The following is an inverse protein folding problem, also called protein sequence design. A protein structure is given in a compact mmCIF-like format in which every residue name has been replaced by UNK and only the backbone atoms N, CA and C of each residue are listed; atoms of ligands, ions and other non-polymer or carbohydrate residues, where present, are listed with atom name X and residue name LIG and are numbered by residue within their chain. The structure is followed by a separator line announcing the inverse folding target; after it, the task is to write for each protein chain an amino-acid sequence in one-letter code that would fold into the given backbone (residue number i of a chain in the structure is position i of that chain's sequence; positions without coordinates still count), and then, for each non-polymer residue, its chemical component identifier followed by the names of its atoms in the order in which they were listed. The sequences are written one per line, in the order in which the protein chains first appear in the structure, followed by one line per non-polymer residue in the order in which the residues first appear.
data_IF_998516529803
#
_entry.id   IF_998516529803
#
_cell.length_a   1.000
_cell.length_b   1.000
_cell.length_c   1.000
_cell.angle_alpha   90.00
_cell.angle_beta   90.00
_cell.angle_gamma   90.00
#
_symmetry.space_group_name_H-M   'P 1'
#
loop_
_entity.id
_entity.type
_entity.pdbx_description
1 polymer ?
#
# COMPACT_ATOMS: atom_id res chain seq x y z
N UNK A 1 40.63 -46.74 47.18
CA UNK A 1 40.00 -46.50 46.54
C UNK A 1 40.37 -45.46 45.89
N UNK A 2 40.25 -45.33 44.51
CA UNK A 2 40.24 -44.36 43.27
C UNK A 2 39.26 -44.36 42.78
N UNK A 3 38.45 -42.91 42.95
CA UNK A 3 37.74 -41.58 43.24
C UNK A 3 37.98 -41.27 41.64
N UNK A 4 37.10 -41.54 40.38
CA UNK A 4 36.79 -40.89 38.97
C UNK A 4 35.77 -40.48 39.22
N UNK A 5 36.55 -39.27 38.92
CA UNK A 5 36.03 -37.75 38.51
C UNK A 5 34.70 -37.80 37.16
N UNK A 6 33.65 -37.72 37.19
CA UNK A 6 32.81 -37.87 35.77
C UNK A 6 32.85 -36.06 35.48
N UNK A 7 33.93 -35.53 34.85
CA UNK A 7 33.12 -34.24 34.05
C UNK A 7 32.01 -34.53 33.40
N UNK A 8 31.29 -33.93 33.50
CA UNK A 8 29.99 -33.72 32.79
C UNK A 8 30.14 -32.41 31.60
N UNK A 9 30.25 -33.14 30.33
CA UNK A 9 30.78 -31.93 29.31
C UNK A 9 29.12 -31.52 28.82
N UNK A 10 28.82 -30.65 29.39
CA UNK A 10 27.87 -30.04 28.45
C UNK A 10 28.11 -29.25 27.66
N UNK A 11 27.28 -29.94 26.29
CA UNK A 11 27.60 -29.24 25.07
C UNK A 11 26.40 -28.36 25.14
N UNK A 12 26.66 -27.33 25.17
CA UNK A 12 25.55 -25.89 24.59
C UNK A 12 25.67 -25.65 23.08
N UNK A 13 24.79 -26.75 22.92
CA UNK A 13 24.33 -26.46 20.96
C UNK A 13 23.82 -25.17 21.21
N UNK A 14 24.75 -24.21 20.90
CA UNK A 14 23.93 -22.44 20.39
C UNK A 14 23.89 -22.83 18.71
N UNK A 15 22.62 -22.94 18.68
CA UNK A 15 21.46 -22.99 17.59
C UNK A 15 21.83 -21.35 17.09
N UNK A 16 22.31 -21.26 16.26
CA UNK A 16 22.78 -19.80 15.35
C UNK A 16 21.28 -20.00 14.89
N UNK A 17 20.55 -19.44 15.41
CA UNK A 17 18.93 -18.91 14.16
C UNK A 17 19.28 -17.98 13.54
N UNK A 18 19.66 -18.00 12.51
CA UNK A 18 20.06 -16.62 11.34
C UNK A 18 18.62 -16.77 11.03
N UNK A 19 18.11 -15.34 11.57
CA UNK A 19 17.00 -15.02 11.00
C UNK A 19 17.36 -14.69 9.31
N UNK A 20 16.19 -14.80 9.07
CA UNK A 20 16.11 -14.91 7.18
C UNK A 20 16.18 -13.55 6.93
N UNK A 21 17.54 -12.67 6.73
CA UNK A 21 17.52 -11.74 6.08
C UNK A 21 16.65 -11.38 4.84
N UNK A 22 15.49 -10.65 4.94
CA UNK A 22 14.94 -9.87 3.61
C UNK A 22 16.03 -8.99 3.51
N UNK A 23 16.62 -8.63 1.77
CA UNK A 23 16.83 -7.30 1.24
C UNK A 23 16.23 -6.58 -0.07
N UNK A 24 16.60 -5.36 -0.38
CA UNK A 24 15.88 -4.97 -1.16
C UNK A 24 16.85 -4.43 -2.61
N UNK A 25 17.32 -5.08 -3.24
CA UNK A 25 17.93 -4.85 -4.70
C UNK A 25 16.95 -3.52 -5.11
N UNK A 26 17.26 -2.50 -5.51
CA UNK A 26 16.49 -1.33 -6.51
C UNK A 26 17.14 -1.57 -7.63
N UNK A 27 16.50 -2.20 -8.70
CA UNK A 27 16.43 -1.86 -10.14
C UNK A 27 15.77 -0.43 -10.94
N UNK A 28 16.91 0.15 -11.15
CA UNK A 28 16.78 1.94 -12.10
C UNK A 28 17.19 2.00 -13.52
N UNK A 29 16.23 2.25 -14.33
CA UNK A 29 16.64 2.13 -15.72
C UNK A 29 15.84 3.92 -15.89
N UNK A 30 16.65 4.40 -16.76
CA UNK A 30 16.12 5.43 -17.97
C UNK A 30 16.67 5.71 -19.20
N UNK A 31 16.26 6.48 -19.96
CA UNK A 31 16.48 5.92 -21.32
C UNK A 31 17.07 7.22 -21.72
N UNK A 32 18.38 6.80 -22.47
CA UNK A 32 19.16 7.56 -22.85
C UNK A 32 18.55 9.14 -23.65
N UNK A 33 17.39 9.06 -24.25
CA UNK A 33 16.53 10.12 -25.12
C UNK A 33 16.16 10.53 -24.01
N UNK A 34 15.40 10.69 -23.10
CA UNK A 34 14.65 10.91 -21.47
C UNK A 34 15.19 10.23 -20.46
N UNK A 35 16.66 11.12 -20.34
CA UNK A 35 16.92 10.95 -19.09
C UNK A 35 16.92 11.31 -17.37
N UNK A 36 15.73 12.10 -17.63
CA UNK A 36 14.40 12.42 -16.79
C UNK A 36 13.59 11.94 -16.45
N UNK A 37 13.32 10.77 -17.27
CA UNK A 37 12.12 9.75 -16.71
C UNK A 37 12.76 8.40 -16.18
N UNK A 38 12.61 8.69 -15.08
CA UNK A 38 13.56 7.15 -14.39
C UNK A 38 12.74 6.70 -13.49
N UNK A 39 13.14 5.44 -13.96
CA UNK A 39 12.17 3.93 -13.39
C UNK A 39 13.33 2.91 -12.29
N UNK A 40 12.55 2.76 -11.21
CA UNK A 40 12.88 2.74 -9.90
C UNK A 40 11.61 1.25 -9.43
N UNK A 41 12.53 0.25 -9.67
CA UNK A 41 11.34 -1.14 -8.93
C UNK A 41 12.19 -1.63 -8.09
N UNK A 42 12.04 -1.61 -6.43
CA UNK A 42 12.46 -2.90 -5.69
C UNK A 42 12.03 -4.38 -5.92
N UNK A 43 13.16 -4.99 -6.16
CA UNK A 43 13.17 -6.56 -6.26
C UNK A 43 13.73 -7.13 -4.42
N UNK A 44 12.63 -7.51 -4.26
CA UNK A 44 12.39 -8.09 -2.96
C UNK A 44 13.54 -9.46 -2.74
N UNK A 45 14.49 -9.39 -2.07
CA UNK A 45 15.63 -10.53 -2.11
C UNK A 45 15.52 -11.43 -0.56
N UNK A 46 16.29 -12.83 -0.85
CA UNK A 46 15.50 -13.37 0.31
C UNK A 46 15.08 -14.96 0.28
N UNK A 47 13.94 -15.47 1.20
CA UNK A 47 13.86 -16.96 0.40
C UNK A 47 13.30 -17.41 -0.69
N UNK A 48 13.67 -17.90 -1.85
CA UNK A 48 13.30 -18.04 -3.38
C UNK A 48 11.92 -17.93 -3.68
N UNK A 49 11.42 -18.95 -2.79
CA UNK A 49 9.74 -19.11 -3.31
C UNK A 49 8.77 -18.08 -3.22
N UNK A 50 9.42 -17.46 -1.26
CA UNK A 50 8.34 -16.10 -1.14
C UNK A 50 8.74 -15.32 -1.82
N UNK A 51 9.64 -14.80 -2.14
CA UNK A 51 10.72 -13.64 -3.10
C UNK A 51 9.94 -14.11 -3.98
N UNK A 52 9.88 -14.92 -5.23
CA UNK A 52 9.52 -15.09 -6.36
C UNK A 52 7.93 -14.68 -6.58
N UNK A 53 7.65 -15.26 -5.54
CA UNK A 53 5.91 -14.89 -5.53
C UNK A 53 5.38 -13.43 -4.97
N UNK A 54 6.05 -13.27 -4.24
CA UNK A 54 5.82 -11.28 -3.79
C UNK A 54 6.68 -10.82 -5.55
N UNK A 55 7.48 -10.73 -5.83
CA UNK A 55 8.04 -9.96 -7.20
C UNK A 55 7.51 -9.95 -8.05
N UNK A 56 6.69 -11.50 -8.35
CA UNK A 56 5.74 -11.47 -9.49
C UNK A 56 4.65 -11.38 -9.31
N UNK A 57 3.65 -10.90 -8.37
CA UNK A 57 2.40 -10.54 -7.73
C UNK A 57 2.94 -8.40 -7.86
N UNK A 58 3.85 -8.31 -7.90
CA UNK A 58 4.39 -6.56 -7.81
C UNK A 58 3.99 -6.20 -9.63
N UNK A 59 5.29 -7.17 -9.88
CA UNK A 59 5.20 -6.91 -11.36
C UNK A 59 3.92 -6.84 -12.05
N UNK A 60 3.31 -8.20 -11.71
CA UNK A 60 1.75 -8.15 -12.53
C UNK A 60 1.13 -7.22 -12.11
N UNK A 61 0.85 -6.47 -11.42
CA UNK A 61 -0.06 -5.61 -10.95
C UNK A 61 0.40 -4.36 -11.42
N UNK A 62 1.48 -4.51 -11.52
CA UNK A 62 2.10 -2.63 -11.98
C UNK A 62 2.49 -2.19 -13.73
N UNK A 63 2.56 -3.27 -14.25
CA UNK A 63 2.85 -3.79 -15.55
C UNK A 63 2.09 -4.64 -16.57
N UNK A 64 1.41 -5.51 -15.61
CA UNK A 64 0.49 -6.67 -16.84
C UNK A 64 1.20 -7.52 -17.29
N UNK A 65 2.50 -7.89 -16.68
CA UNK A 65 3.12 -8.79 -17.46
C UNK A 65 3.79 -9.41 -16.38
N UNK A 66 3.72 -11.13 -16.89
CA UNK A 66 4.60 -12.37 -16.23
C UNK A 66 5.54 -12.33 -16.35
N UNK A 67 7.00 -11.73 -15.58
CA UNK A 67 7.93 -12.59 -15.26
C UNK A 67 8.85 -13.22 -15.09
N UNK A 68 8.57 -13.88 -15.30
CA UNK A 68 9.48 -15.26 -14.65
C UNK A 68 11.19 -15.17 -14.57
N UNK A 69 11.48 -14.92 -12.78
CA UNK A 69 12.70 -14.30 -12.56
C UNK A 69 13.84 -13.80 -13.46
N UNK A 70 13.76 -12.92 -14.60
CA UNK A 70 14.29 -11.92 -14.84
C UNK A 70 14.04 -10.49 -15.01
N UNK A 71 13.95 -9.74 -13.88
CA UNK A 71 13.48 -8.81 -13.55
C UNK A 71 13.85 -7.69 -14.14
N UNK A 72 15.04 -7.87 -14.58
CA UNK A 72 15.90 -6.73 -15.45
C UNK A 72 14.82 -6.56 -16.72
N UNK A 73 14.07 -7.67 -17.26
CA UNK A 73 13.26 -7.13 -17.89
C UNK A 73 11.52 -6.38 -17.72
N UNK A 74 11.82 -5.86 -16.21
CA UNK A 74 10.79 -5.74 -15.72
C UNK A 74 9.98 -4.00 -16.31
N UNK A 75 10.89 -3.53 -16.84
CA UNK A 75 10.61 -2.30 -17.34
C UNK A 75 10.48 -2.46 -19.31
N UNK A 76 10.70 -3.86 -19.81
CA UNK A 76 10.00 -3.78 -20.97
C UNK A 76 8.99 -3.12 -21.90
N UNK A 77 8.08 -2.88 -20.94
CA UNK A 77 6.31 -2.76 -21.27
C UNK A 77 6.14 -1.18 -20.46
N UNK A 78 7.36 -0.72 -19.61
CA UNK A 78 7.09 0.23 -18.96
C UNK A 78 7.24 1.61 -20.32
N UNK A 79 7.47 1.58 -21.44
CA UNK A 79 7.72 2.64 -22.31
C UNK A 79 7.13 2.65 -23.67
N UNK A 80 6.99 3.59 -24.39
CA UNK A 80 6.12 3.36 -25.49
C UNK A 80 6.66 2.71 -26.67
N UNK A 81 6.39 2.09 -27.41
CA UNK A 81 7.20 1.55 -28.76
C UNK A 81 6.78 1.84 -30.05
N UNK A 82 6.98 1.65 -31.07
CA UNK A 82 6.54 1.93 -32.18
C UNK A 82 5.40 1.52 -32.49
N UNK A 83 5.33 0.44 -31.98
CA UNK A 83 3.81 -0.57 -31.92
C UNK A 83 2.34 0.30 -31.03
N UNK A 84 2.96 0.79 -29.98
CA UNK A 84 2.04 1.15 -28.89
C UNK A 84 2.89 2.08 -28.23
N UNK A 85 2.00 3.81 -28.98
CA UNK A 85 2.69 4.85 -29.04
C UNK A 85 2.33 5.29 -27.39
N UNK A 86 1.82 5.28 -26.70
CA UNK A 86 0.99 5.49 -25.52
C UNK A 86 2.65 4.73 -23.65
N UNK A 87 2.87 5.57 -23.21
CA UNK A 87 3.47 4.61 -21.70
C UNK A 87 2.57 4.59 -21.14
N UNK A 88 2.62 2.94 -20.12
CA UNK A 88 2.13 2.95 -19.34
C UNK A 88 2.16 3.51 -18.17
N UNK A 89 3.28 4.57 -17.68
CA UNK A 89 3.96 5.04 -16.85
C UNK A 89 4.90 6.31 -17.50
N UNK A 90 4.94 7.15 -17.13
CA UNK A 90 5.70 8.44 -16.93
C UNK A 90 7.00 8.30 -16.24
N UNK A 91 6.36 8.14 -15.11
CA UNK A 91 7.81 7.65 -14.27
C UNK A 91 7.43 6.27 -13.00
N UNK A 92 8.07 5.88 -12.19
CA UNK A 92 7.99 5.30 -11.42
C UNK A 92 9.22 5.18 -10.27
N UNK A 93 8.59 5.15 -9.31
CA UNK A 93 9.57 5.50 -8.06
C UNK A 93 8.74 4.52 -6.76
N UNK A 94 9.49 4.24 -5.68
CA UNK A 94 8.65 3.57 -4.72
C UNK A 94 9.35 3.76 -3.27
N UNK A 95 8.34 3.57 -2.44
CA UNK A 95 8.79 3.42 -1.18
C UNK A 95 8.74 2.25 -0.23
N UNK A 96 9.67 1.58 0.51
CA UNK A 96 9.44 0.41 1.64
C UNK A 96 8.71 1.35 2.67
N UNK A 97 8.00 1.31 2.90
CA UNK A 97 7.11 1.53 4.52
C UNK A 97 7.33 0.77 5.28
N UNK A 98 7.16 -0.54 5.00
CA UNK A 98 8.18 -1.74 6.18
C UNK A 98 8.61 -2.70 5.70
N UNK A 99 9.71 -3.28 6.11
CA UNK A 99 9.91 -4.63 5.78
C UNK A 99 10.73 -5.19 7.31
N UNK A 100 10.22 -6.21 7.38
CA UNK A 100 10.41 -7.27 8.88
C UNK A 100 10.02 -8.90 8.31
N UNK A 101 10.07 -9.39 9.53
CA UNK A 101 9.82 -10.90 9.14
C UNK A 101 8.38 -11.22 9.36
N UNK A 102 7.22 -10.14 9.33
CA UNK A 102 6.22 -10.82 8.94
C UNK A 102 5.56 -10.14 7.96
N UNK A 103 5.91 -8.91 7.65
CA UNK A 103 5.69 -8.06 6.58
C UNK A 103 6.47 -7.11 5.53
N UNK A 104 6.33 -7.26 4.59
CA UNK A 104 6.45 -6.59 3.09
C UNK A 104 5.33 -5.43 2.91
N UNK A 105 5.63 -4.28 2.87
CA UNK A 105 5.05 -3.04 2.33
C UNK A 105 5.84 -1.70 2.01
N UNK A 106 4.86 -1.88 0.62
CA UNK A 106 5.68 -1.00 -0.64
C UNK A 106 4.68 0.07 -1.23
N UNK A 107 4.91 1.13 -1.22
CA UNK A 107 3.70 2.24 -2.10
C UNK A 107 4.72 2.76 -3.38
N UNK A 108 4.12 2.62 -4.06
CA UNK A 108 4.38 2.96 -5.76
C UNK A 108 4.51 4.38 -6.28
N UNK A 109 4.73 5.16 -6.34
CA UNK A 109 4.39 6.16 -7.14
C UNK A 109 4.20 6.75 -8.67
N UNK A 110 3.72 6.77 -9.42
CA UNK A 110 3.90 6.85 -10.87
C UNK A 110 3.14 7.84 -11.35
N UNK A 111 2.51 7.99 -12.48
CA UNK A 111 1.69 8.59 -13.34
C UNK A 111 1.39 7.93 -14.76
N UNK A 112 -0.05 7.53 -14.77
CA UNK A 112 -0.52 6.97 -15.72
C UNK A 112 -1.58 7.84 -16.94
N UNK A 113 -1.08 7.40 -18.20
CA UNK A 113 -1.90 8.61 -18.89
C UNK A 113 -2.84 7.44 -20.04
N UNK A 114 -3.77 8.06 -19.92
CA UNK A 114 -4.96 7.73 -21.25
C UNK A 114 -5.46 9.13 -21.78
N UNK A 115 -7.22 8.99 -21.48
CA UNK A 115 -7.08 10.21 -21.74
C UNK A 115 -6.99 11.31 -21.30
N UNK A 116 -6.35 11.17 -20.14
CA UNK A 116 -5.84 12.19 -19.20
C UNK A 116 -4.34 11.63 -18.41
N UNK A 117 -3.68 12.49 -18.43
CA UNK A 117 -2.33 11.99 -17.33
C UNK A 117 -3.18 12.26 -16.04
N UNK A 118 -2.76 10.69 -14.83
CA UNK A 118 -2.60 11.33 -13.41
C UNK A 118 -1.34 10.64 -12.95
N UNK A 119 -1.15 11.44 -11.71
CA UNK A 119 -0.55 11.07 -11.01
C UNK A 119 -1.20 10.42 -9.82
N UNK A 120 -0.78 9.06 -9.13
CA UNK A 120 -1.28 8.26 -8.45
C UNK A 120 -0.14 7.27 -7.29
N UNK A 121 -0.60 6.99 -6.28
CA UNK A 121 -0.16 6.34 -5.13
C UNK A 121 -0.49 5.08 -5.27
N UNK A 122 -0.03 3.84 -5.03
CA UNK A 122 -0.36 2.28 -4.82
C UNK A 122 0.69 1.85 -3.87
N UNK A 123 -0.76 1.43 -2.71
CA UNK A 123 0.13 0.47 -1.79
C UNK A 123 0.24 -0.80 -2.04
N UNK A 124 1.18 -2.28 -1.54
CA UNK A 124 1.06 -3.03 -1.78
C UNK A 124 1.84 -3.94 -0.59
N UNK A 125 0.89 -4.89 0.44
CA UNK A 125 1.58 -5.67 1.38
C UNK A 125 1.56 -6.50 1.14
N UNK A 126 2.56 -7.28 1.93
CA UNK A 126 2.34 -8.80 1.47
C UNK A 126 3.08 -9.25 3.15
N UNK A 127 2.65 -10.63 3.38
CA UNK A 127 2.78 -11.62 4.49
C UNK A 127 4.23 -12.47 3.98
N UNK A 128 4.97 -12.09 4.69
CA UNK A 128 6.44 -12.64 4.42
C UNK A 128 6.75 -13.87 4.47
N UNK A 129 6.09 -14.49 5.42
CA UNK A 129 5.57 -16.08 5.21
C UNK A 129 5.01 -16.60 4.84
N UNK A 130 3.99 -16.55 3.85
CA UNK A 130 3.14 -17.15 2.99
C UNK A 130 3.51 -16.49 1.44
N UNK A 131 4.28 -15.23 1.35
CA UNK A 131 4.57 -14.56 0.03
C UNK A 131 3.32 -13.95 -0.32
N UNK A 132 1.96 -13.69 0.54
CA UNK A 132 0.71 -13.81 -0.22
C UNK A 132 0.40 -12.10 0.33
N UNK A 133 -0.18 -11.21 -1.16
CA UNK A 133 -0.84 -10.14 -0.50
C UNK A 133 -1.71 -10.17 0.60
N UNK A 134 -1.20 -9.01 1.20
CA UNK A 134 -2.62 -8.75 2.63
C UNK A 134 -3.90 -7.72 2.19
N UNK A 135 -4.91 -8.68 1.97
CA UNK A 135 -6.17 -7.72 1.86
C UNK A 135 -6.72 -7.56 3.22
N UNK A 136 -6.37 -6.24 3.15
CA UNK A 136 -7.23 -5.50 4.11
C UNK A 136 -8.61 -5.64 5.07
N UNK A 137 -9.58 -6.12 4.27
CA UNK A 137 -10.26 -6.95 4.82
C UNK A 137 -10.12 -8.26 6.02
N UNK A 138 -9.28 -8.71 5.16
CA UNK A 138 -8.98 -10.24 6.00
C UNK A 138 -8.54 -9.86 7.16
N UNK A 139 -7.97 -8.52 7.59
CA UNK A 139 -7.11 -8.23 9.01
C UNK A 139 -8.35 -8.32 10.14
N UNK A 140 -9.65 -8.11 10.06
CA UNK A 140 -10.96 -7.80 10.89
C UNK A 140 -11.79 -8.64 11.34
N UNK A 141 -12.07 -8.65 12.36
CA UNK A 141 -13.13 -9.46 12.63
C UNK A 141 -14.49 -9.18 11.87
N UNK A 142 -15.79 -9.76 12.21
CA UNK A 142 -16.65 -9.51 10.69
C UNK A 142 -17.66 -8.22 12.15
N UNK A 143 -17.51 -8.16 13.07
CA UNK A 143 -17.83 -7.06 13.60
C UNK A 143 -16.65 -5.67 13.78
N UNK A 144 -15.43 -6.10 13.99
CA UNK A 144 -14.05 -5.21 13.79
C UNK A 144 -14.39 -4.03 12.66
N UNK A 145 -14.86 -4.91 11.25
CA UNK A 145 -14.60 -4.66 10.18
C UNK A 145 -15.73 -3.37 10.09
N UNK A 146 -17.19 -3.73 10.33
CA UNK A 146 -18.56 -2.61 10.67
C UNK A 146 -17.92 -1.34 11.36
N UNK A 147 -17.50 -2.02 12.27
CA UNK A 147 -16.81 -0.58 13.28
C UNK A 147 -15.81 -0.02 12.46
N UNK A 148 -15.05 -0.12 12.00
CA UNK A 148 -14.30 0.25 11.39
C UNK A 148 -14.49 0.82 9.83
N UNK A 149 -15.30 0.48 9.44
CA UNK A 149 -16.18 0.83 8.01
C UNK A 149 -16.49 2.46 8.32
N UNK A 150 -17.45 2.15 9.58
CA UNK A 150 -18.63 3.55 10.41
C UNK A 150 -17.34 4.36 10.89
N UNK A 151 -16.33 4.19 11.15
CA UNK A 151 -15.05 5.13 11.62
C UNK A 151 -14.43 5.87 10.43
N UNK A 152 -13.96 5.29 9.65
CA UNK A 152 -13.64 6.29 8.87
C UNK A 152 -14.27 6.91 7.60
N UNK A 153 -15.67 6.37 7.47
CA UNK A 153 -17.21 6.73 7.17
C UNK A 153 -17.60 8.20 7.73
N UNK A 154 -17.31 7.83 8.58
CA UNK A 154 -17.71 9.16 10.03
C UNK A 154 -16.91 9.99 9.62
N UNK A 155 -15.29 9.94 9.30
CA UNK A 155 -14.35 10.73 9.55
C UNK A 155 -14.18 11.35 7.85
N UNK A 156 -14.62 10.84 6.52
CA UNK A 156 -14.53 10.98 5.76
C UNK A 156 -15.87 12.37 5.57
N UNK A 157 -16.97 11.97 6.16
CA UNK A 157 -18.30 12.39 5.92
C UNK A 157 -18.01 13.91 6.88
N UNK A 158 -17.68 13.84 7.82
CA UNK A 158 -16.97 15.08 9.10
C UNK A 158 -16.70 15.93 8.23
N UNK A 159 -15.36 15.74 7.25
CA UNK A 159 -14.45 16.52 6.66
C UNK A 159 -14.99 17.37 5.98
N UNK A 160 -16.06 16.40 4.97
CA UNK A 160 -17.04 16.77 3.73
C UNK A 160 -17.83 18.28 4.64
N UNK A 161 -18.66 17.45 5.22
CA UNK A 161 -19.65 18.70 5.87
C UNK A 161 -19.22 19.89 6.60
N UNK A 162 -17.87 20.06 7.15
CA UNK A 162 -17.00 20.91 7.96
C UNK A 162 -16.35 22.07 6.27
N UNK A 163 -16.22 21.52 5.04
CA UNK A 163 -15.86 22.08 4.21
C UNK A 163 -17.25 23.03 3.37
N UNK A 164 -18.51 21.90 3.45
CA UNK A 164 -19.80 22.45 2.59
C UNK A 164 -19.65 23.84 3.84
N UNK A 165 -19.57 23.57 5.06
CA UNK A 165 -20.39 24.81 5.99
C UNK A 165 -19.40 25.67 5.70
N UNK A 166 -18.40 25.77 5.90
CA UNK A 166 -17.27 26.78 4.84
C UNK A 166 -17.45 27.49 3.62
N UNK A 167 -17.52 26.67 2.79
CA UNK A 167 -18.26 27.08 0.96
C UNK A 167 -19.25 27.91 1.42
N UNK A 168 -20.59 27.36 1.95
CA UNK A 168 -21.86 28.18 2.09
C UNK A 168 -21.47 29.70 3.11
N UNK A 169 -20.38 29.60 3.65
CA UNK A 169 -20.13 30.89 4.52
C UNK A 169 -19.48 31.68 3.26
N UNK A 170 -18.50 31.15 2.81
CA UNK A 170 -17.37 32.55 2.06
C UNK A 170 -18.55 32.75 0.86
N UNK A 171 -18.91 31.27 0.08
CA UNK A 171 -20.14 32.08 -1.35
C UNK A 171 -20.88 32.02 -1.14
N UNK A 172 -21.47 33.44 -1.00
CA UNK A 172 -23.03 33.96 -0.49
C UNK A 172 -23.99 33.24 -2.03
N UNK A 173 -23.52 32.77 -2.96
CA UNK A 173 -24.21 32.42 -4.02
C UNK A 173 -25.08 31.19 -3.92
N UNK A 174 -26.18 31.13 -4.40
CA UNK A 174 -27.35 29.83 -4.18
C UNK A 174 -26.74 28.19 -5.36
N UNK A 175 -26.16 28.69 -6.18
CA UNK A 175 -25.69 27.65 -6.89
C UNK A 175 -24.34 27.25 -6.63
N UNK A 176 -24.19 26.51 -6.18
CA UNK A 176 -22.08 26.28 -6.26
C UNK A 176 -22.38 24.77 -6.14
N UNK A 177 -21.57 24.34 -7.94
CA UNK A 177 -21.64 22.69 -8.20
C UNK A 177 -20.50 22.08 -7.15
N UNK A 178 -19.04 23.15 -6.85
CA UNK A 178 -18.80 22.22 -5.24
C UNK A 178 -19.24 22.08 -4.40
N UNK A 179 -20.34 22.51 -3.88
CA UNK A 179 -21.49 22.05 -2.84
C UNK A 179 -22.09 20.88 -3.17
N UNK A 180 -22.50 20.73 -4.29
CA UNK A 180 -23.08 19.76 -5.16
C UNK A 180 -22.59 18.28 -5.31
N UNK A 181 -21.19 18.38 -5.67
CA UNK A 181 -20.42 17.30 -5.81
C UNK A 181 -20.23 16.77 -4.60
N UNK A 182 -19.63 17.63 -3.47
CA UNK A 182 -19.52 17.04 -1.96
C UNK A 182 -21.00 16.51 -1.24
N UNK A 183 -22.35 17.04 -1.57
CA UNK A 183 -23.40 16.42 -1.13
C UNK A 183 -23.65 15.31 -2.29
N UNK A 184 -23.45 15.06 -3.57
CA UNK A 184 -23.47 13.67 -4.06
C UNK A 184 -22.41 12.75 -3.17
N UNK A 185 -21.03 13.04 -3.39
CA UNK A 185 -20.20 12.27 -2.17
C UNK A 185 -20.51 11.31 -0.92
N UNK A 186 -20.89 12.20 -0.29
CA UNK A 186 -21.82 12.17 0.89
C UNK A 186 -23.23 10.44 0.79
N UNK A 187 -23.15 10.75 -0.17
CA UNK A 187 -24.64 9.49 -0.35
C UNK A 187 -24.24 8.37 -0.99
N UNK A 188 -23.01 8.27 -1.21
CA UNK A 188 -21.99 7.07 -0.94
C UNK A 188 -21.14 6.84 0.37
N UNK A 189 -21.61 7.29 1.40
CA UNK A 189 -21.12 6.76 2.74
C UNK A 189 -22.19 6.17 3.31
N UNK A 190 -22.55 5.39 4.21
CA UNK A 190 -20.88 4.87 4.75
C UNK A 190 -20.66 4.05 4.09
N UNK A 191 -19.01 3.84 3.62
CA UNK A 191 -18.56 2.67 3.09
C UNK A 191 -19.17 0.95 3.03
N UNK A 192 -19.21 0.44 2.24
CA UNK A 192 -19.81 -0.68 2.02
C UNK A 192 -18.63 -1.84 2.24
N UNK A 193 -17.69 -1.28 1.72
CA UNK A 193 -16.37 -2.65 1.63
C UNK A 193 -15.06 -1.64 1.88
N UNK A 194 -14.29 -2.38 1.75
CA UNK A 194 -12.69 -2.11 2.01
C UNK A 194 -11.96 -2.42 0.23
N UNK A 195 -12.45 -2.60 -0.78
CA UNK A 195 -11.95 -2.95 -1.55
C UNK A 195 -11.48 -1.90 -2.17
N UNK A 196 -11.66 -0.38 -2.18
CA UNK A 196 -11.09 0.44 -3.40
C UNK A 196 -10.56 1.04 -1.89
N UNK A 197 -10.23 1.26 -0.54
CA UNK A 197 -9.30 1.56 0.18
C UNK A 197 -7.80 0.91 0.02
N UNK A 198 -7.09 1.79 -0.62
CA UNK A 198 -5.56 1.71 -0.32
C UNK A 198 -5.37 1.90 0.84
N UNK A 199 -4.05 1.28 1.34
CA UNK A 199 -3.47 1.28 2.84
C UNK A 199 -1.82 0.21 2.28
N UNK A 200 -0.88 1.32 3.30
CA UNK A 200 0.12 1.33 3.51
C UNK A 200 0.31 0.70 4.84
N UNK A 201 1.25 -0.54 5.55
CA UNK A 201 1.13 -0.73 7.03
C UNK A 201 2.62 0.19 7.13
N UNK A 202 2.99 0.92 8.21
CA UNK A 202 4.13 1.15 8.56
C UNK A 202 4.80 0.43 10.41
N UNK A 203 5.79 1.10 10.59
CA UNK A 203 6.38 0.30 11.73
C UNK A 203 5.33 0.18 12.83
N UNK A 204 4.67 1.60 13.37
CA UNK A 204 3.38 1.31 14.59
C UNK A 204 1.83 2.23 14.15
N UNK A 205 1.85 2.29 12.62
CA UNK A 205 0.76 2.67 11.85
C UNK A 205 0.27 2.00 10.78
N UNK A 206 -0.93 2.16 10.15
CA UNK A 206 -1.52 2.04 9.25
C UNK A 206 -1.91 3.33 8.71
N UNK A 207 -1.83 3.37 7.50
CA UNK A 207 -2.73 4.92 6.68
C UNK A 207 -3.20 3.87 5.83
N UNK A 208 -4.36 4.58 5.79
CA UNK A 208 -5.78 4.43 4.46
C UNK A 208 -5.59 5.83 3.58
N UNK A 209 -5.85 5.43 2.29
CA UNK A 209 -6.29 6.22 1.36
C UNK A 209 -7.69 6.05 0.84
N UNK A 210 -8.99 6.90 0.66
CA UNK A 210 -9.77 6.81 0.05
C UNK A 210 -9.88 7.77 -0.96
N UNK A 211 -10.64 7.85 -2.52
CA UNK A 211 -10.31 8.19 -3.32
C UNK A 211 -11.21 9.83 -2.84
N UNK A 212 -11.04 10.93 -3.48
CA UNK A 212 -11.34 12.22 -3.89
C UNK A 212 -12.86 12.05 -4.60
N UNK A 213 -14.26 13.10 -3.69
CA UNK A 213 -15.32 12.82 -4.46
C UNK A 213 -15.49 13.19 -6.03
N UNK A 214 -14.56 14.00 -6.87
CA UNK A 214 -14.32 14.44 -8.35
C UNK A 214 -13.98 13.26 -8.76
N UNK A 215 -14.09 12.98 -10.64
CA UNK A 215 -14.18 12.19 -11.28
C UNK A 215 -12.67 13.28 -12.18
N UNK A 216 -12.16 12.99 -13.06
CA UNK A 216 -11.40 13.78 -13.76
C UNK A 216 -11.80 14.77 -14.24
N UNK A 217 -12.92 15.15 -15.10
CA UNK A 217 -13.77 16.30 -15.26
C UNK A 217 -13.74 16.99 -14.35
N UNK A 218 -14.31 16.60 -13.41
CA UNK A 218 -14.73 17.71 -12.24
C UNK A 218 -13.37 17.94 -10.89
N UNK A 219 -12.74 17.64 -11.13
CA UNK A 219 -11.25 17.82 -10.38
C UNK A 219 -10.92 19.11 -10.08
N UNK A 220 -11.66 20.24 -10.83
CA UNK A 220 -11.42 21.68 -10.64
C UNK A 220 -12.62 22.08 -9.29
N UNK A 221 -13.62 21.05 -9.34
CA UNK A 221 -14.29 21.81 -8.32
C UNK A 221 -14.29 21.14 -6.92
N UNK A 222 -13.15 20.24 -6.58
CA UNK A 222 -12.84 19.04 -5.59
C UNK A 222 -11.27 19.35 -4.74
N UNK A 223 -11.68 20.41 -3.65
CA UNK A 223 -10.10 20.86 -3.10
C UNK A 223 -10.04 20.67 -1.98
N UNK A 224 -10.62 19.00 -1.76
CA UNK A 224 -10.36 18.33 -0.32
C UNK A 224 -9.46 17.14 -1.43
N UNK A 225 -9.63 16.67 -2.77
CA UNK A 225 -8.93 16.02 -2.78
C UNK A 225 -9.28 14.10 -2.55
N UNK A 226 -7.72 13.81 -2.39
CA UNK A 226 -8.38 12.24 -1.59
C UNK A 226 -8.26 12.21 0.02
N UNK A 227 -8.70 11.50 0.83
CA UNK A 227 -8.68 11.23 2.50
C UNK A 227 -7.84 10.39 2.90
N UNK A 228 -6.97 10.88 3.76
CA UNK A 228 -5.96 10.41 4.55
C UNK A 228 -6.77 9.62 6.17
N UNK A 229 -6.52 8.24 6.09
CA UNK A 229 -7.23 8.26 7.67
C UNK A 229 -5.90 6.97 8.17
N UNK A 230 -5.17 7.67 9.51
CA UNK A 230 -4.33 7.05 10.41
C UNK A 230 -4.40 7.11 11.02
N UNK A 231 -4.20 5.22 11.69
CA UNK A 231 -4.31 4.75 13.05
C UNK A 231 -3.13 3.91 13.22
N UNK A 232 -2.73 4.24 14.58
CA UNK A 232 -2.51 3.45 15.24
C UNK A 232 -2.41 1.89 15.39
N UNK A 233 -1.38 1.19 15.12
CA UNK A 233 -1.53 -0.35 14.93
C UNK A 233 -2.30 -0.61 16.36
N UNK A 234 -2.02 -0.15 17.33
CA UNK A 234 -2.39 -0.57 19.08
C UNK A 234 -4.19 -0.69 18.91
N UNK A 235 -4.73 1.01 18.24
CA UNK A 235 -5.76 1.52 17.99
C UNK A 235 -7.05 0.05 17.50
N UNK A 236 -6.28 -0.40 16.75
CA UNK A 236 -6.76 -1.49 16.13
C UNK A 236 -7.41 -2.92 17.04
N UNK A 237 -6.38 -3.22 17.55
CA UNK A 237 -6.79 -4.65 18.33
C UNK A 237 -7.57 -4.87 18.67
N UNK A 238 -8.57 -4.05 19.45
CA UNK A 238 -10.14 -5.04 19.52
C UNK A 238 -11.00 -4.63 18.33
N UNK A 239 -10.61 -4.64 17.22
CA UNK A 239 -11.17 -4.72 16.10
C UNK A 239 -10.69 -5.80 14.80
N UNK A 240 -9.25 -5.99 15.02
CA UNK A 240 -8.61 -7.08 14.32
C UNK A 240 -9.00 -8.58 14.67
N UNK A 241 -8.71 -9.41 14.27
CA UNK A 241 -9.03 -10.79 13.53
C UNK A 241 -7.41 -11.65 13.99
N UNK A 242 -7.25 -12.93 14.68
CA UNK A 242 -6.11 -13.67 14.92
C UNK A 242 -4.87 -12.80 14.22
N UNK A 243 -5.26 -13.42 12.89
CA UNK A 243 -4.53 -13.07 11.70
C UNK A 243 -4.01 -11.81 11.59
N UNK A 244 -4.87 -10.67 12.03
CA UNK A 244 -4.42 -9.17 12.11
C UNK A 244 -3.65 -8.91 13.41
N UNK A 245 -4.34 -9.48 14.13
CA UNK A 245 -3.20 -9.55 15.29
C UNK A 245 -2.03 -9.04 15.27
N UNK A 246 -1.75 -10.76 14.84
CA UNK A 246 -0.46 -11.19 14.55
C UNK A 246 0.42 -10.40 13.20
N UNK A 247 0.03 -10.25 12.31
CA UNK A 247 0.47 -9.31 11.70
C UNK A 247 0.93 -7.90 11.97
N UNK A 248 -0.04 -7.44 12.51
CA UNK A 248 -0.15 -6.24 13.12
C UNK A 248 0.99 -5.48 14.58
N UNK A 249 1.12 -6.93 15.16
CA UNK A 249 2.06 -7.05 16.67
C UNK A 249 3.29 -6.07 16.47
N UNK A 250 3.32 -4.61 17.39
CA UNK A 250 4.33 -4.04 17.11
C UNK A 250 5.73 -4.93 17.18
N UNK A 251 6.73 -5.24 16.64
CA UNK A 251 7.89 -5.62 17.07
C UNK A 251 8.34 -4.31 18.21
N UNK A 252 8.99 -4.69 19.59
CA UNK A 252 9.55 -4.68 20.52
C UNK A 252 11.33 -4.20 20.06
#
# INVERSE_FOLDING_TARGET
MRKILYLLLAIILFTNCKTEEFTILNLRESKHKFPKQIFEFPVLNGKKNITDNINRQLIQSLFDINVKSDYKKVFQNAWATKESSINNLSFLNYKINALNEQLYSVTFYTEGCGAYCEEYEQSYNFDIKSGNKIILDSLFTLTGKKKFLKNISNQKSKEINNYITWLEKEQKSKENQSIELYRTCLKSLPFKSLEYVDFKIKKDSIILASDRCSNHAMRALDNLGDYTFTFHKSDLNILLNDYGKNLLKTSN
#
